data_IF_481936302343
#
_entry.id   IF_481936302343
#
_cell.length_a   1.000
_cell.length_b   1.000
_cell.length_c   1.000
_cell.angle_alpha   90.00
_cell.angle_beta   90.00
_cell.angle_gamma   90.00
#
_symmetry.space_group_name_H-M   'P 1'
#
loop_
_entity.id
_entity.type
_entity.pdbx_description
1 polymer ?
#
# COMPACT_ATOMS: atom_id res chain seq x y z
N UNK A 1 -13.60 15.83 -9.98
CA UNK A 1 -13.26 14.36 -10.19
C UNK A 1 -11.78 13.73 -10.03
N UNK A 2 -11.48 12.91 -9.27
CA UNK A 2 -10.37 12.16 -8.97
C UNK A 2 -9.87 11.74 -10.87
N UNK A 3 -8.40 12.37 -10.70
CA UNK A 3 -7.78 11.88 -12.07
C UNK A 3 -6.93 10.64 -11.41
N UNK A 4 -7.46 10.17 -13.06
CA UNK A 4 -6.73 8.46 -12.69
C UNK A 4 -5.06 8.39 -13.91
N UNK A 5 -4.51 9.06 -14.44
CA UNK A 5 -3.43 9.24 -15.05
C UNK A 5 -2.74 8.55 -14.15
N UNK A 6 -1.85 7.47 -15.20
CA UNK A 6 -0.74 6.22 -14.08
C UNK A 6 0.68 7.27 -13.70
N UNK A 7 1.15 7.95 -14.79
CA UNK A 7 2.17 8.64 -13.93
C UNK A 7 1.60 9.11 -12.20
N UNK A 8 3.11 9.09 -11.61
CA UNK A 8 2.79 9.74 -10.00
C UNK A 8 2.57 10.69 -9.98
N UNK A 9 1.89 11.20 -9.05
CA UNK A 9 2.02 12.88 -8.82
C UNK A 9 1.29 12.92 -7.23
N UNK A 10 2.06 13.42 -6.57
CA UNK A 10 2.16 14.20 -5.23
C UNK A 10 0.99 14.93 -4.73
N UNK A 11 -0.28 15.65 -5.54
CA UNK A 11 -1.16 16.57 -5.28
C UNK A 11 -2.22 15.54 -5.47
N UNK A 12 -2.19 14.71 -6.54
CA UNK A 12 -3.85 13.95 -6.30
C UNK A 12 -3.04 12.86 -4.79
N UNK A 13 -1.90 12.55 -4.61
CA UNK A 13 -1.92 11.55 -3.45
C UNK A 13 -2.49 12.10 -2.26
N UNK A 14 -2.08 13.67 -2.48
CA UNK A 14 -2.58 13.99 -0.72
C UNK A 14 -3.37 14.10 -1.43
N UNK A 15 -4.33 14.56 -2.00
CA UNK A 15 -6.06 14.41 -2.21
C UNK A 15 -6.90 13.41 -1.71
N UNK A 16 -6.19 11.87 -2.15
CA UNK A 16 -6.08 10.52 -1.93
C UNK A 16 -6.25 10.49 -0.76
N UNK A 17 -5.00 10.56 -0.08
CA UNK A 17 -4.53 10.40 1.62
C UNK A 17 -5.46 11.28 2.57
N UNK A 18 -6.33 12.58 1.52
CA UNK A 18 -6.90 13.26 2.63
C UNK A 18 -8.18 12.76 2.61
N UNK A 19 -8.81 12.27 1.37
CA UNK A 19 -10.55 11.81 1.38
C UNK A 19 -10.12 10.67 2.70
N UNK A 20 -8.59 9.54 2.34
CA UNK A 20 -9.29 8.47 3.23
C UNK A 20 -9.46 8.62 4.66
N UNK A 21 -8.77 10.05 5.04
CA UNK A 21 -8.81 10.39 6.41
C UNK A 21 -10.09 10.96 6.85
N UNK A 22 -10.24 11.73 6.00
CA UNK A 22 -11.69 12.41 6.21
C UNK A 22 -12.78 11.03 6.17
N UNK A 23 -13.10 10.21 5.53
CA UNK A 23 -13.91 8.92 5.05
C UNK A 23 -13.55 8.02 6.78
N UNK A 24 -12.75 8.14 7.68
CA UNK A 24 -12.65 7.32 8.48
C UNK A 24 -13.32 8.30 9.63
N UNK A 25 -12.84 9.93 9.50
CA UNK A 25 -13.36 10.53 10.33
C UNK A 25 -14.95 10.32 10.50
N UNK A 26 -15.35 10.69 9.21
CA UNK A 26 -17.10 10.61 9.11
C UNK A 26 -17.39 9.09 9.61
N UNK A 27 -16.86 8.11 9.63
CA UNK A 27 -17.27 6.66 10.11
C UNK A 27 -17.15 6.45 11.55
N UNK A 28 -16.08 7.34 11.96
CA UNK A 28 -15.77 7.42 13.70
C UNK A 28 -17.09 8.22 14.16
N UNK A 29 -17.25 9.48 13.30
CA UNK A 29 -18.26 10.09 13.97
C UNK A 29 -19.64 9.51 14.19
N UNK A 30 -20.22 8.95 12.94
CA UNK A 30 -21.26 8.29 13.27
C UNK A 30 -21.65 7.09 14.35
N UNK A 31 -19.96 6.42 13.93
CA UNK A 31 -20.37 5.10 15.27
C UNK A 31 -20.92 6.00 16.76
N UNK A 32 -19.48 6.82 16.73
CA UNK A 32 -20.13 7.88 18.33
C UNK A 32 -21.58 7.85 18.60
N UNK A 33 -21.68 8.52 17.43
CA UNK A 33 -23.48 9.20 17.45
C UNK A 33 -24.12 7.37 17.75
N UNK A 34 -24.31 6.50 17.06
CA UNK A 34 -24.98 5.57 17.01
C UNK A 34 -25.26 4.46 18.60
N UNK A 35 -23.45 4.46 19.32
CA UNK A 35 -23.25 4.21 20.30
C UNK A 35 -23.86 4.23 21.37
N UNK A 36 -24.32 5.66 21.38
CA UNK A 36 -24.29 6.72 22.66
C UNK A 36 -25.55 6.07 23.60
N UNK A 37 -24.48 6.53 24.74
CA UNK A 37 -25.43 5.80 25.66
C UNK A 37 -25.35 3.84 25.72
N UNK A 38 -24.63 3.34 24.83
CA UNK A 38 -25.03 2.10 24.98
C UNK A 38 -23.39 1.68 25.26
N UNK A 39 -22.71 2.01 24.65
CA UNK A 39 -20.91 1.84 25.17
C UNK A 39 -20.13 3.15 25.54
N UNK A 40 -20.10 2.28 26.74
CA UNK A 40 -18.94 3.88 27.21
C UNK A 40 -17.54 4.07 26.78
N UNK A 41 -17.61 4.96 26.38
CA UNK A 41 -16.28 5.95 25.43
C UNK A 41 -16.06 7.18 26.05
N UNK A 42 -15.17 7.54 25.28
CA UNK A 42 -14.78 9.68 25.52
C UNK A 42 -15.12 9.92 24.78
N UNK A 43 -16.98 10.57 24.29
CA UNK A 43 -16.81 11.46 23.45
C UNK A 43 -16.10 12.38 22.76
N UNK A 44 -15.68 12.78 24.24
CA UNK A 44 -14.83 14.10 23.89
C UNK A 44 -13.66 13.89 23.14
N UNK A 45 -12.92 13.08 23.43
CA UNK A 45 -11.50 12.83 23.12
C UNK A 45 -11.69 12.34 21.71
N UNK A 46 -12.70 11.68 21.46
CA UNK A 46 -13.00 11.11 19.96
C UNK A 46 -13.40 12.11 19.05
N UNK A 47 -14.34 13.12 19.45
CA UNK A 47 -14.54 14.31 18.73
C UNK A 47 -13.41 14.96 18.39
N UNK A 48 -12.37 15.05 19.49
CA UNK A 48 -11.12 15.88 19.03
C UNK A 48 -10.51 15.35 18.01
N UNK A 49 -9.94 14.11 17.54
CA UNK A 49 -9.46 13.23 16.97
C UNK A 49 -10.08 12.89 15.54
N UNK A 50 -11.80 13.16 15.73
CA UNK A 50 -12.39 13.12 14.31
C UNK A 50 -11.88 14.63 13.77
N UNK A 51 -12.15 15.75 14.65
CA UNK A 51 -11.52 16.84 14.13
C UNK A 51 -10.29 16.89 13.77
N UNK A 52 -9.59 16.79 14.36
CA UNK A 52 -8.45 16.39 13.63
C UNK A 52 -8.20 15.69 12.52
N UNK A 53 -8.62 14.68 11.85
CA UNK A 53 -8.80 13.89 11.01
C UNK A 53 -9.16 14.56 9.79
N UNK A 54 -10.07 15.64 9.92
CA UNK A 54 -10.80 16.41 8.85
C UNK A 54 -10.26 17.65 8.62
N UNK A 55 -9.17 18.11 9.76
CA UNK A 55 -8.21 19.30 9.22
C UNK A 55 -6.84 18.91 8.77
N UNK A 56 -6.99 17.21 8.26
CA UNK A 56 -6.00 16.56 7.76
C UNK A 56 -4.64 15.98 8.23
N UNK A 57 -4.70 16.12 9.69
CA UNK A 57 -3.78 15.53 11.12
C UNK A 57 -3.95 13.77 10.14
N UNK A 58 -2.88 13.65 10.14
CA UNK A 58 -1.80 12.06 9.47
C UNK A 58 -1.60 11.27 10.86
N UNK A 59 -2.61 10.56 11.17
CA UNK A 59 -2.64 9.19 11.61
C UNK A 59 -1.47 8.19 11.35
N UNK A 60 -1.31 7.02 12.67
CA UNK A 60 -0.49 5.89 11.58
C UNK A 60 -1.46 4.76 11.58
N UNK A 61 -0.96 3.53 10.69
CA UNK A 61 -1.99 3.00 9.91
C UNK A 61 -2.68 2.26 11.15
N UNK A 62 -1.63 2.02 12.53
CA UNK A 62 -2.76 1.34 13.72
C UNK A 62 -4.30 1.90 13.81
N UNK A 63 -4.17 3.43 13.69
CA UNK A 63 -5.25 4.02 13.78
C UNK A 63 -6.32 3.29 12.71
N UNK A 64 -6.07 3.13 11.20
CA UNK A 64 -7.26 2.20 10.58
C UNK A 64 -7.64 1.37 11.20
N UNK A 65 -6.13 0.24 11.95
CA UNK A 65 -6.15 -1.03 12.12
C UNK A 65 -7.39 -1.27 13.52
N UNK A 66 -7.40 -0.38 14.36
CA UNK A 66 -8.13 -0.15 15.18
C UNK A 66 -9.60 -0.13 14.84
N UNK A 67 -10.06 0.89 13.65
CA UNK A 67 -10.98 1.21 13.04
C UNK A 67 -11.31 -0.19 13.03
N UNK A 68 -10.80 -1.11 11.61
CA UNK A 68 -11.72 -2.00 11.93
C UNK A 68 -11.51 -3.13 12.36
N UNK A 69 -10.59 -3.17 13.40
CA UNK A 69 -11.49 -3.93 14.84
C UNK A 69 -12.60 -3.53 15.47
N UNK A 70 -12.66 -2.06 15.64
CA UNK A 70 -13.56 -1.70 16.48
C UNK A 70 -15.12 -2.16 15.39
N UNK A 71 -15.37 -2.08 13.82
CA UNK A 71 -16.16 -2.56 13.45
C UNK A 71 -16.96 -4.23 13.43
N UNK A 72 -15.54 -4.64 13.00
CA UNK A 72 -16.24 -6.10 14.00
C UNK A 72 -16.39 -6.33 14.76
N UNK A 73 -15.67 -5.72 16.14
CA UNK A 73 -16.49 -5.56 17.32
C UNK A 73 -17.79 -5.74 17.88
N UNK A 74 -18.19 -4.57 17.01
CA UNK A 74 -19.26 -3.83 16.46
C UNK A 74 -20.67 -5.01 16.06
N UNK A 75 -19.63 -5.46 15.02
CA UNK A 75 -20.98 -6.33 14.38
C UNK A 75 -21.13 -7.75 14.60
N UNK A 76 -20.10 -8.04 15.42
CA UNK A 76 -20.63 -9.19 16.22
C UNK A 76 -20.96 -9.02 18.23
N UNK A 77 -21.57 -7.63 17.82
CA UNK A 77 -22.06 -7.21 19.64
C UNK A 77 -20.97 -7.55 20.66
N UNK A 78 -19.66 -7.63 20.50
CA UNK A 78 -18.42 -7.21 21.52
C UNK A 78 -18.88 -6.41 22.20
N UNK A 79 -19.62 -5.74 22.66
CA UNK A 79 -19.40 -3.89 23.22
C UNK A 79 -18.56 -4.12 24.06
N UNK A 80 -18.00 -4.72 25.01
CA UNK A 80 -16.46 -4.73 25.69
C UNK A 80 -15.25 -4.39 25.23
N UNK A 81 -15.29 -5.23 24.23
CA UNK A 81 -14.42 -5.35 22.95
C UNK A 81 -14.25 -3.65 22.25
N UNK A 82 -15.59 -3.13 22.15
CA UNK A 82 -15.77 -1.81 20.70
C UNK A 82 -14.85 -0.97 22.23
N UNK A 83 -15.51 -0.73 23.64
CA UNK A 83 -15.19 0.24 24.37
C UNK A 83 -13.80 0.28 24.78
N UNK A 84 -12.83 -1.04 24.66
CA UNK A 84 -11.73 -1.00 24.72
C UNK A 84 -10.79 -0.25 23.69
N UNK A 85 -11.65 -0.54 22.40
CA UNK A 85 -10.64 -0.38 21.22
C UNK A 85 -11.01 1.24 20.72
N UNK A 86 -12.37 2.19 20.97
CA UNK A 86 -12.34 3.11 21.30
C UNK A 86 -11.32 3.89 22.49
N UNK A 87 -11.15 3.27 23.30
CA UNK A 87 -10.29 3.85 24.48
C UNK A 87 -8.41 3.55 23.59
N UNK A 88 -8.29 2.74 22.97
CA UNK A 88 -7.10 3.08 22.11
C UNK A 88 -7.17 3.89 21.02
N UNK A 89 -7.81 4.34 20.22
CA UNK A 89 -7.93 4.85 19.34
C UNK A 89 -8.26 6.39 19.46
N UNK A 90 -9.01 6.78 20.88
CA UNK A 90 -8.48 8.35 21.36
C UNK A 90 -7.12 8.67 22.29
N UNK A 91 -6.25 7.23 22.45
CA UNK A 91 -4.78 7.56 23.07
C UNK A 91 -3.80 7.69 21.52
N UNK A 92 -4.48 7.03 20.51
CA UNK A 92 -3.56 7.62 18.94
C UNK A 92 -3.41 9.47 19.04
N UNK A 93 -1.67 9.08 18.28
CA UNK A 93 -1.32 10.43 18.35
C UNK A 93 -1.07 11.11 16.84
N UNK A 94 -1.04 11.96 15.99
CA UNK A 94 -1.22 11.74 14.61
C UNK A 94 0.80 12.18 14.34
N UNK A 95 1.05 11.41 13.55
CA UNK A 95 2.48 11.57 13.40
C UNK A 95 3.23 12.73 12.59
N UNK A 96 4.08 12.94 12.92
CA UNK A 96 4.96 14.81 12.63
C UNK A 96 5.66 14.39 11.45
N UNK A 97 6.11 13.06 11.28
CA UNK A 97 7.27 13.01 10.01
C UNK A 97 6.63 12.58 8.90
N UNK A 98 6.78 12.81 7.22
CA UNK A 98 6.49 12.43 6.42
C UNK A 98 6.10 11.22 6.15
N UNK A 99 7.00 10.30 6.83
CA UNK A 99 7.00 8.74 6.93
C UNK A 99 7.49 8.34 8.32
N UNK A 100 7.77 7.28 8.96
CA UNK A 100 8.85 7.07 10.17
C UNK A 100 9.06 5.02 9.81
N UNK A 101 10.23 5.08 9.90
CA UNK A 101 10.54 3.64 10.02
C UNK A 101 10.92 2.75 10.95
N UNK A 102 10.27 1.43 11.01
CA UNK A 102 10.16 0.93 12.42
C UNK A 102 10.35 -0.55 12.06
N UNK A 103 11.17 -1.34 12.95
CA UNK A 103 11.22 -2.53 12.96
C UNK A 103 9.99 -3.35 13.99
N UNK A 104 9.33 -4.44 13.12
CA UNK A 104 8.37 -4.98 13.91
C UNK A 104 8.46 -5.16 15.38
N UNK A 105 9.55 -5.27 15.95
CA UNK A 105 9.41 -5.46 17.55
C UNK A 105 9.84 -4.18 18.13
N UNK A 106 10.03 -2.88 17.23
CA UNK A 106 10.09 -1.51 17.85
C UNK A 106 8.99 -1.10 19.19
N UNK A 107 10.05 -0.75 20.18
CA UNK A 107 8.94 -0.59 21.29
C UNK A 107 7.89 0.75 20.83
N UNK A 108 7.93 1.38 19.99
CA UNK A 108 7.55 2.27 19.92
C UNK A 108 5.85 1.91 18.85
N UNK A 109 6.13 0.68 17.85
CA UNK A 109 4.60 -0.56 17.68
C UNK A 109 4.34 -1.07 18.07
N UNK A 110 5.11 -1.86 19.39
CA UNK A 110 4.96 -2.95 20.02
C UNK A 110 3.23 -2.84 20.43
N UNK A 111 2.52 -2.29 20.62
CA UNK A 111 1.13 -2.50 21.06
C UNK A 111 0.54 -2.86 19.62
N UNK A 112 0.89 -2.48 18.60
CA UNK A 112 0.50 -2.29 17.36
C UNK A 112 0.44 -3.35 16.49
N UNK A 113 2.08 -4.17 16.92
CA UNK A 113 2.36 -5.08 16.22
C UNK A 113 1.83 -6.32 15.93
N UNK A 114 0.86 -7.15 16.43
CA UNK A 114 -0.51 -8.54 16.97
C UNK A 114 -1.05 -8.07 15.74
N UNK A 115 -1.60 -6.60 15.90
CA UNK A 115 -2.86 -6.26 15.08
C UNK A 115 -1.98 -6.39 13.30
N UNK A 116 -1.32 -5.40 13.40
CA UNK A 116 -0.43 -5.20 11.87
C UNK A 116 0.18 -6.74 11.61
N UNK A 117 0.54 -7.70 12.46
CA UNK A 117 0.45 -9.27 11.25
C UNK A 117 -0.65 -9.84 11.30
N UNK A 118 -1.91 -9.37 11.96
CA UNK A 118 -3.41 -9.97 11.58
C UNK A 118 -3.62 -9.34 10.46
N UNK A 119 -3.79 -8.09 10.69
CA UNK A 119 -4.50 -7.73 9.40
C UNK A 119 -3.73 -7.21 8.14
N UNK A 120 -2.17 -8.00 7.83
CA UNK A 120 -1.84 -8.18 6.58
C UNK A 120 -2.00 -9.68 5.76
N UNK A 121 -2.17 -10.30 7.25
CA UNK A 121 -2.17 -11.95 6.88
C UNK A 121 -3.75 -12.59 7.10
N UNK A 122 -4.40 -11.38 5.64
CA UNK A 122 -5.63 -11.56 5.44
C UNK A 122 -6.36 -12.93 4.60
N UNK A 123 -5.15 -13.61 3.63
CA UNK A 123 -5.69 -14.86 3.24
C UNK A 123 -5.40 -16.16 4.40
N UNK A 124 -6.57 -16.76 4.26
CA UNK A 124 -6.37 -18.03 5.41
C UNK A 124 -6.03 -19.09 4.87
N UNK A 125 -6.03 -19.21 3.45
CA UNK A 125 -5.43 -20.25 2.66
C UNK A 125 -4.04 -20.10 2.31
N UNK A 126 -3.55 -18.84 2.64
CA UNK A 126 -1.94 -18.46 2.20
C UNK A 126 -1.18 -17.78 3.31
N UNK A 127 -1.09 -18.57 4.24
CA UNK A 127 -0.38 -17.68 5.34
C UNK A 127 1.23 -17.20 5.22
N UNK A 128 1.01 -15.98 5.74
CA UNK A 128 3.18 -15.92 5.93
C UNK A 128 3.39 -15.47 6.98
N UNK A 129 4.11 -15.92 7.56
CA UNK A 129 4.72 -15.31 8.58
C UNK A 129 5.93 -14.42 8.63
N UNK A 130 5.55 -13.41 8.99
CA UNK A 130 6.26 -12.13 9.44
C UNK A 130 7.15 -12.54 10.83
N UNK A 131 8.32 -12.11 10.29
CA UNK A 131 9.15 -12.47 11.89
C UNK A 131 9.88 -10.36 12.36
N UNK A 132 10.28 -10.34 13.56
CA UNK A 132 11.16 -9.02 13.46
C UNK A 132 12.54 -9.55 13.24
N UNK A 133 13.09 -8.53 12.08
CA UNK A 133 14.42 -8.57 11.60
C UNK A 133 15.67 -8.79 12.89
N UNK A 134 16.56 -8.86 12.84
CA UNK A 134 18.01 -8.88 13.66
C UNK A 134 18.30 -7.14 13.67
N UNK A 135 18.86 -6.34 14.54
CA UNK A 135 19.27 -5.30 14.85
C UNK A 135 19.83 -4.62 13.63
N UNK A 136 20.79 -5.28 13.63
CA UNK A 136 22.28 -5.32 12.31
C UNK A 136 21.39 -5.17 10.67
N UNK A 137 20.53 -6.30 10.80
CA UNK A 137 19.56 -6.07 9.65
C UNK A 137 18.75 -5.11 9.53
N UNK A 138 18.22 -4.41 10.48
CA UNK A 138 17.81 -2.99 10.35
C UNK A 138 18.08 -1.50 10.25
N UNK A 139 19.12 -1.49 11.23
CA UNK A 139 20.27 -0.96 10.77
C UNK A 139 20.84 -0.70 9.00
N UNK A 140 21.40 -1.61 8.20
CA UNK A 140 21.68 -1.57 7.04
C UNK A 140 20.50 -1.60 6.20
N UNK A 141 19.16 -1.86 6.56
CA UNK A 141 17.97 -1.68 6.12
C UNK A 141 17.66 -0.37 5.75
N UNK A 142 17.85 0.53 7.00
CA UNK A 142 17.07 1.55 7.49
C UNK A 142 18.21 2.50 6.78
N UNK A 143 19.90 2.21 6.91
CA UNK A 143 20.12 3.11 5.90
C UNK A 143 20.55 2.97 4.19
N UNK A 144 20.09 2.02 3.50
CA UNK A 144 19.46 1.93 2.29
C UNK A 144 18.64 2.28 1.64
N UNK A 145 17.52 2.39 2.61
CA UNK A 145 16.33 2.57 2.13
C UNK A 145 16.16 4.58 2.35
N UNK A 146 16.83 5.15 3.10
CA UNK A 146 17.23 6.37 2.99
C UNK A 146 17.92 6.69 2.01
N UNK A 147 19.32 6.32 1.88
CA UNK A 147 19.57 6.78 0.42
C UNK A 147 18.89 6.24 -0.71
N UNK A 148 17.95 4.94 -0.72
CA UNK A 148 17.63 4.73 -1.93
C UNK A 148 16.19 5.76 -2.27
N UNK A 149 15.96 6.27 -1.46
CA UNK A 149 14.50 7.47 -0.81
C UNK A 149 15.00 8.97 -1.55
N UNK A 150 16.47 9.16 -0.90
CA UNK A 150 17.19 10.28 -1.39
C UNK A 150 17.69 10.42 -2.55
N UNK A 151 17.76 9.16 -3.30
CA UNK A 151 18.09 9.06 -4.89
C UNK A 151 16.90 9.33 -5.77
N UNK A 152 15.41 8.67 -5.01
CA UNK A 152 14.35 8.63 -5.64
C UNK A 152 13.75 9.87 -5.89
N UNK A 153 13.85 11.16 -4.79
CA UNK A 153 13.29 12.28 -4.86
C UNK A 153 14.07 13.25 -5.67
N UNK A 154 15.37 12.80 -6.01
CA UNK A 154 16.64 13.89 -6.69
C UNK A 154 16.38 13.34 -8.24
N UNK A 155 16.45 12.43 -8.66
CA UNK A 155 15.75 11.06 -9.95
C UNK A 155 14.33 11.44 -10.53
N UNK A 156 13.43 11.09 -9.45
CA UNK A 156 12.16 11.13 -10.21
C UNK A 156 11.28 11.43 -8.99
N UNK A 157 11.27 13.01 -8.60
CA UNK A 157 10.36 13.77 -7.90
C UNK A 157 8.78 13.01 -7.58
N UNK A 158 8.62 13.48 -8.97
CA UNK A 158 7.32 12.63 -8.54
C UNK A 158 6.89 11.75 -7.97
N UNK A 159 7.14 10.53 -7.72
CA UNK A 159 7.37 9.57 -7.34
C UNK A 159 7.70 9.95 -5.71
N UNK A 160 8.97 10.40 -5.21
CA UNK A 160 8.79 10.58 -4.07
C UNK A 160 8.08 11.00 -3.38
N UNK A 161 7.33 12.43 -4.14
CA UNK A 161 6.29 13.15 -3.72
C UNK A 161 4.95 12.19 -3.24
N UNK A 162 4.56 11.35 -4.39
CA UNK A 162 3.48 10.29 -4.52
C UNK A 162 3.15 9.39 -3.17
N UNK A 163 5.18 9.12 -3.08
CA UNK A 163 5.40 7.93 -2.08
C UNK A 163 5.45 8.25 -0.53
N UNK A 164 5.37 9.80 -0.04
CA UNK A 164 5.59 10.96 0.68
C UNK A 164 4.30 10.84 1.22
N UNK A 165 3.42 11.51 0.33
CA UNK A 165 2.01 11.57 0.61
C UNK A 165 1.19 10.47 1.07
N UNK A 166 1.28 8.82 0.45
CA UNK A 166 0.65 7.24 0.97
C UNK A 166 1.26 7.43 1.86
N UNK A 167 2.30 6.80 2.20
CA UNK A 167 3.10 6.49 3.13
C UNK A 167 3.16 7.14 4.47
N UNK A 168 3.05 6.52 5.27
CA UNK A 168 3.26 7.11 6.61
C UNK A 168 3.98 5.95 7.41
N UNK A 169 4.03 4.63 7.72
CA UNK A 169 5.16 4.70 8.21
C UNK A 169 5.52 3.11 7.80
N UNK A 170 6.90 2.90 7.23
CA UNK A 170 7.55 1.63 7.08
C UNK A 170 8.18 0.58 7.74
N UNK A 171 7.23 -0.34 8.07
CA UNK A 171 7.69 -1.53 9.31
C UNK A 171 8.46 -2.64 8.61
N UNK A 172 9.54 -2.88 9.54
CA UNK A 172 10.14 -4.16 8.83
C UNK A 172 10.03 -5.36 9.28
N UNK A 173 10.14 -6.07 8.75
CA UNK A 173 10.08 -7.45 8.88
C UNK A 173 10.61 -8.22 8.25
N UNK A 174 11.22 -10.07 8.44
CA UNK A 174 11.81 -10.81 7.70
C UNK A 174 10.60 -11.89 7.26
N UNK A 175 10.54 -12.42 6.44
CA UNK A 175 9.91 -13.63 6.37
C UNK A 175 10.71 -14.88 7.27
N UNK A 176 9.43 -16.10 7.41
CA UNK A 176 9.88 -17.38 7.93
C UNK A 176 11.13 -17.83 7.10
N UNK A 177 11.88 -18.28 7.79
CA UNK A 177 13.09 -19.23 6.91
C UNK A 177 12.50 -20.36 6.51
N UNK A 178 11.68 -20.81 7.03
CA UNK A 178 10.98 -22.46 6.97
C UNK A 178 10.11 -22.71 5.77
N UNK A 179 8.88 -21.08 5.49
CA UNK A 179 8.47 -20.89 5.02
C UNK A 179 7.93 -21.76 3.79
N UNK A 180 7.34 -22.26 2.51
CA UNK A 180 7.55 -22.05 0.86
C UNK A 180 7.77 -21.23 0.57
N UNK A 181 7.15 -19.46 0.79
CA UNK A 181 6.71 -18.60 0.08
C UNK A 181 7.45 -17.93 1.51
N UNK A 182 8.11 -16.73 0.46
CA UNK A 182 9.18 -15.58 1.19
C UNK A 182 7.92 -14.76 1.09
N UNK A 183 7.81 -13.80 2.03
CA UNK A 183 7.28 -12.54 2.20
C UNK A 183 8.46 -11.22 1.71
N UNK A 184 7.99 -10.69 1.06
CA UNK A 184 8.67 -9.93 -0.10
C UNK A 184 8.49 -8.31 0.13
N UNK A 185 7.47 -8.24 0.23
CA UNK A 185 6.82 -6.86 0.96
C UNK A 185 5.05 -6.75 0.34
N UNK A 186 4.53 -5.63 1.30
CA UNK A 186 3.38 -5.71 1.19
C UNK A 186 2.33 -4.25 2.03
N UNK A 187 1.10 -4.00 1.29
CA UNK A 187 0.59 -3.26 2.22
C UNK A 187 -1.25 -3.39 2.39
N UNK A 188 -1.78 -3.24 2.85
CA UNK A 188 -3.37 -3.28 3.34
C UNK A 188 -4.31 -2.53 3.25
N UNK A 189 -5.52 -2.92 3.08
CA UNK A 189 -6.69 -1.30 3.20
C UNK A 189 -6.80 -0.79 4.64
N UNK A 190 -7.01 -2.14 5.08
CA UNK A 190 -6.98 -1.69 6.43
C UNK A 190 -6.16 -1.17 7.67
N UNK A 191 -5.20 -1.01 6.78
CA UNK A 191 -3.78 -0.41 7.66
C UNK A 191 -3.36 0.76 6.58
N UNK A 192 -4.29 1.51 6.22
CA UNK A 192 -3.65 2.95 5.49
C UNK A 192 -2.86 3.80 5.53
N UNK A 193 -1.45 3.75 4.68
CA UNK A 193 -0.66 4.55 4.67
C UNK A 193 0.91 3.42 5.20
N UNK A 194 0.71 2.47 5.46
CA UNK A 194 1.20 0.74 6.26
C UNK A 194 2.00 0.19 5.19
N UNK A 195 3.19 0.17 5.09
CA UNK A 195 4.03 -0.48 3.91
C UNK A 195 5.45 -1.56 5.01
N UNK A 196 5.30 -2.89 4.55
CA UNK A 196 5.52 -4.07 5.06
C UNK A 196 6.53 -4.22 4.29
N UNK A 197 8.31 -4.20 4.40
CA UNK A 197 9.24 -4.66 3.64
C UNK A 197 9.97 -5.54 4.51
N UNK A 198 10.39 -6.51 4.01
CA UNK A 198 11.39 -7.58 4.17
C UNK A 198 12.69 -7.17 4.20
N UNK A 199 13.01 -7.23 5.54
CA UNK A 199 14.73 -6.12 5.54
C UNK A 199 15.77 -7.06 5.32
N UNK A 200 15.55 -8.89 4.34
CA UNK A 200 16.86 -9.48 3.66
C UNK A 200 16.42 -8.82 2.01
N UNK A 201 15.66 -8.81 1.65
CA UNK A 201 15.45 -8.41 0.06
C UNK A 201 15.67 -7.12 -0.16
N UNK A 202 15.34 -6.44 -1.61
CA UNK A 202 15.85 -5.68 -2.14
C UNK A 202 17.65 -4.57 -1.67
N UNK A 203 18.38 -5.86 -2.62
CA UNK A 203 19.70 -5.70 -2.03
C UNK A 203 20.26 -4.13 -2.73
N UNK A 204 19.56 -3.79 -3.40
CA UNK A 204 19.71 -2.38 -4.20
C UNK A 204 19.24 -1.52 -4.17
N UNK A 205 19.71 0.09 -4.23
CA UNK A 205 18.82 1.14 -4.25
C UNK A 205 17.76 1.14 -5.25
N UNK A 206 18.30 0.81 -6.68
CA UNK A 206 17.00 0.35 -7.96
C UNK A 206 15.97 -0.56 -7.38
N UNK A 207 16.49 -1.63 -6.60
CA UNK A 207 15.52 -2.76 -5.97
C UNK A 207 14.72 -1.75 -5.28
N UNK A 208 15.23 -1.45 -4.47
CA UNK A 208 14.35 -0.35 -3.16
C UNK A 208 12.98 1.02 -3.92
N UNK A 209 13.93 1.54 -5.07
CA UNK A 209 12.97 1.93 -5.80
C UNK A 209 11.69 1.37 -6.76
N UNK A 210 12.28 0.18 -6.57
CA UNK A 210 11.20 -0.58 -7.57
C UNK A 210 9.57 -0.91 -6.66
N UNK A 211 10.59 -1.36 -5.18
CA UNK A 211 10.00 -1.81 -4.26
C UNK A 211 8.58 -0.93 -3.90
N UNK A 212 9.61 0.85 -3.76
CA UNK A 212 8.65 2.09 -3.55
C UNK A 212 7.72 2.05 -4.23
N UNK A 213 7.92 2.22 -5.68
CA UNK A 213 6.83 2.28 -6.72
C UNK A 213 5.50 1.01 -7.02
N UNK A 214 6.53 0.14 -6.11
CA UNK A 214 5.21 -1.23 -6.64
C UNK A 214 4.45 -0.84 -5.53
N UNK A 215 4.91 -0.67 -4.09
CA UNK A 215 3.69 -0.34 -3.00
C UNK A 215 2.75 1.12 -2.69
N UNK A 216 3.64 1.60 -3.01
CA UNK A 216 2.84 2.97 -3.11
C UNK A 216 1.44 2.91 -4.70
N UNK A 217 1.55 2.15 -5.47
CA UNK A 217 0.54 1.41 -6.30
C UNK A 217 -0.54 1.07 -5.89
N UNK A 218 0.23 -0.32 -4.98
CA UNK A 218 -0.78 -0.39 -4.42
C UNK A 218 -2.03 0.22 -3.30
N UNK A 219 -1.19 1.40 -2.63
CA UNK A 219 -1.84 2.21 -1.63
C UNK A 219 -2.53 3.23 -2.17
N UNK A 220 -2.38 3.58 -3.43
CA UNK A 220 -2.92 4.56 -4.63
C UNK A 220 -4.45 3.43 -5.28
N UNK A 221 -4.07 2.58 -5.70
CA UNK A 221 -5.29 1.59 -5.48
C UNK A 221 -6.20 1.48 -4.67
N UNK A 222 -5.88 1.23 -3.25
CA UNK A 222 -6.77 1.12 -2.06
C UNK A 222 -7.29 2.65 -2.28
N UNK A 223 -7.20 3.74 -2.33
CA UNK A 223 -7.10 4.76 -2.60
C UNK A 223 -8.54 5.12 -3.46
N UNK A 224 -8.16 5.07 -4.45
CA UNK A 224 -9.16 4.74 -5.96
C UNK A 224 -10.14 3.76 -5.57
N UNK A 225 -10.13 2.74 -4.52
CA UNK A 225 -11.04 2.02 -4.38
C UNK A 225 -12.47 2.24 -3.10
N UNK A 226 -12.01 3.61 -3.06
CA UNK A 226 -12.75 4.00 -1.68
C UNK A 226 -14.10 4.47 -1.61
N UNK A 227 -14.93 4.13 -2.90
CA UNK A 227 -16.29 4.37 -3.16
C UNK A 227 -16.78 3.29 -3.84
N UNK A 228 -15.99 2.55 -4.72
CA UNK A 228 -16.58 1.33 -5.28
C UNK A 228 -15.65 0.48 -5.37
N UNK A 229 -15.65 -0.87 -5.21
CA UNK A 229 -14.06 -1.58 -5.60
C UNK A 229 -13.91 -1.72 -7.44
N UNK A 230 -12.61 -2.14 -7.39
CA UNK A 230 -12.22 -1.85 -8.73
C UNK A 230 -12.69 -2.74 -9.90
N UNK A 231 -13.33 -3.76 -9.50
CA UNK A 231 -14.06 -4.94 -9.96
C UNK A 231 -14.51 -5.59 -9.39
N UNK A 232 -15.79 -6.26 -9.98
CA UNK A 232 -16.99 -6.91 -10.07
C UNK A 232 -17.15 -8.32 -9.57
N UNK A 233 -15.84 -8.43 -10.13
CA UNK A 233 -15.83 -10.23 -10.28
C UNK A 233 -15.72 -10.42 -8.77
N UNK A 234 -16.43 -11.65 -8.27
CA UNK A 234 -16.53 -12.50 -7.50
C UNK A 234 -15.14 -13.06 -6.43
N UNK A 235 -14.64 -12.68 -5.33
CA UNK A 235 -13.43 -13.22 -4.49
C UNK A 235 -13.24 -14.45 -4.72
N UNK A 236 -14.22 -15.41 -4.74
CA UNK A 236 -14.17 -16.86 -4.90
C UNK A 236 -14.06 -17.55 -6.10
N UNK A 237 -14.05 -16.70 -7.00
CA UNK A 237 -13.30 -16.72 -8.50
C UNK A 237 -12.45 -16.63 -8.70
N UNK A 238 -11.27 -17.89 -9.05
CA UNK A 238 -9.78 -17.79 -9.48
C UNK A 238 -9.74 -18.02 -11.01
N UNK A 239 -8.64 -17.16 -11.71
CA UNK A 239 -8.36 -17.09 -12.82
C UNK A 239 -7.08 -17.59 -12.91
N UNK A 240 -6.51 -18.18 -13.94
CA UNK A 240 -5.19 -18.09 -14.18
C UNK A 240 -4.20 -17.29 -14.51
N UNK A 241 -3.29 -17.21 -13.45
CA UNK A 241 -1.92 -15.94 -13.41
C UNK A 241 -1.23 -16.32 -14.00
N UNK A 242 -0.90 -15.63 -15.15
CA UNK A 242 0.72 -16.13 -15.69
C UNK A 242 1.74 -15.67 -14.80
N UNK A 243 1.26 -14.80 -13.70
CA UNK A 243 2.43 -14.15 -12.64
C UNK A 243 2.83 -15.26 -11.81
N UNK A 244 1.83 -16.39 -11.48
CA UNK A 244 1.42 -16.97 -10.04
C UNK A 244 1.62 -18.33 -10.71
N UNK A 245 1.85 -19.38 -10.42
CA UNK A 245 1.99 -20.85 -10.23
C UNK A 245 -0.17 -20.82 -10.22
N UNK A 246 -0.18 -20.61 -8.64
CA UNK A 246 -1.37 -20.12 -8.12
C UNK A 246 -2.38 -19.32 -8.66
N UNK A 247 -3.53 -20.03 -9.21
CA UNK A 247 -4.69 -19.08 -9.48
C UNK A 247 -5.18 -18.24 -8.22
N UNK A 248 -5.71 -16.64 -8.65
CA UNK A 248 -5.88 -15.83 -8.40
C UNK A 248 -7.23 -14.94 -8.42
N UNK A 249 -7.99 -14.62 -7.75
CA UNK A 249 -9.15 -13.92 -7.62
C UNK A 249 -8.80 -12.72 -8.72
N UNK A 250 -9.83 -11.82 -9.08
CA UNK A 250 -9.61 -11.25 -10.18
C UNK A 250 -9.11 -9.80 -9.69
N UNK A 251 -9.42 -9.36 -8.68
CA UNK A 251 -8.71 -7.98 -7.95
C UNK A 251 -7.28 -8.31 -7.81
N UNK A 252 -6.94 -9.52 -7.47
CA UNK A 252 -5.15 -9.47 -7.16
C UNK A 252 -4.50 -9.57 -8.75
N UNK A 253 -5.03 -10.27 -9.66
CA UNK A 253 -4.25 -9.88 -10.85
C UNK A 253 -4.83 -8.33 -11.16
N UNK A 254 -5.94 -7.49 -11.49
CA UNK A 254 -6.04 -6.21 -11.62
C UNK A 254 -4.61 -4.96 -10.89
N UNK A 255 -4.75 -5.57 -9.60
CA UNK A 255 -3.55 -5.48 -8.81
C UNK A 255 -2.09 -5.62 -9.20
N UNK A 256 -1.77 -6.41 -9.23
CA UNK A 256 -0.17 -7.01 -10.44
C UNK A 256 -0.35 -6.40 -11.44
N UNK A 257 -1.39 -6.33 -12.48
CA UNK A 257 -1.37 -5.63 -13.54
C UNK A 257 -0.81 -4.23 -13.34
N UNK A 258 -1.96 -3.96 -12.83
CA UNK A 258 -1.64 -2.39 -13.17
C UNK A 258 -0.05 -1.96 -12.02
N UNK A 259 0.21 -2.41 -10.84
CA UNK A 259 1.39 -2.04 -10.26
C UNK A 259 2.50 -2.80 -11.52
N UNK A 260 2.96 -3.48 -12.55
CA UNK A 260 3.63 -3.83 -13.24
C UNK A 260 3.93 -2.84 -13.89
N UNK A 261 3.07 -1.89 -14.64
CA UNK A 261 2.85 -0.37 -15.44
C UNK A 261 3.21 0.06 -14.82
N UNK A 262 3.33 0.39 -12.97
CA UNK A 262 3.66 1.44 -12.37
C UNK A 262 5.20 1.31 -11.92
N UNK A 263 5.67 -0.15 -11.76
CA UNK A 263 7.21 -0.22 -11.82
C UNK A 263 7.61 0.18 -13.22
N UNK A 264 7.16 -0.54 -14.12
CA UNK A 264 7.56 0.39 -15.77
C UNK A 264 8.34 1.28 -15.84
N UNK A 265 6.96 2.39 -15.31
CA UNK A 265 7.12 3.89 -15.18
C UNK A 265 8.62 4.01 -14.54
N UNK A 266 8.25 4.08 -13.18
CA UNK A 266 9.60 4.16 -12.21
C UNK A 266 11.07 3.64 -13.03
N UNK A 267 10.79 2.93 -13.04
CA UNK A 267 12.35 2.74 -14.32
C UNK A 267 12.67 2.88 -15.34
N UNK A 268 11.94 3.13 -16.43
CA UNK A 268 12.24 3.68 -17.54
C UNK A 268 12.36 5.08 -17.44
N UNK A 269 11.77 5.97 -16.28
CA UNK A 269 12.29 7.30 -15.93
C UNK A 269 13.48 7.51 -14.76
N UNK A 270 14.10 6.39 -14.11
CA UNK A 270 15.14 6.10 -13.52
C UNK A 270 16.31 6.15 -14.23
N UNK A 271 16.13 5.54 -15.84
CA UNK A 271 16.87 5.34 -16.65
C UNK A 271 16.94 6.46 -17.88
N UNK A 272 16.30 6.80 -17.49
CA UNK A 272 15.95 7.83 -18.49
C UNK A 272 16.47 9.68 -18.15
N UNK A 273 17.03 9.83 -16.43
CA UNK A 273 17.92 10.18 -16.18
C UNK A 273 19.19 10.59 -15.69
N UNK A 274 19.85 9.27 -16.37
CA UNK A 274 21.40 9.21 -16.26
C UNK A 274 21.80 9.10 -15.26
N UNK A 275 21.38 9.19 -14.04
CA UNK A 275 21.98 8.62 -12.47
C UNK A 275 22.30 7.80 -12.05
N UNK A 276 21.83 6.64 -12.80
CA UNK A 276 22.46 5.32 -12.19
C UNK A 276 23.05 5.24 -12.96
N UNK A 277 24.49 4.47 -12.01
CA UNK A 277 25.59 3.80 -12.93
C UNK A 277 25.42 2.42 -13.39
N UNK A 278 26.35 2.03 -14.39
CA UNK A 278 26.11 0.77 -15.10
C UNK A 278 25.58 -0.35 -14.91
N UNK A 279 26.10 -0.87 -13.59
CA UNK A 279 24.85 -1.72 -12.77
C UNK A 279 23.85 -1.13 -12.74
N UNK A 280 23.48 -0.17 -11.84
CA UNK A 280 21.83 0.01 -11.48
C UNK A 280 21.05 0.61 -12.54
N UNK A 281 22.16 0.84 -13.76
CA UNK A 281 21.11 0.86 -15.08
C UNK A 281 20.91 -0.17 -15.62
N UNK A 282 21.46 -1.21 -15.97
CA UNK A 282 21.21 -2.82 -16.21
C UNK A 282 20.11 -3.45 -15.24
N UNK A 283 19.75 -3.07 -14.03
CA UNK A 283 18.79 -3.89 -12.89
C UNK A 283 17.83 -2.95 -13.82
N UNK A 284 17.61 -1.85 -13.72
CA UNK A 284 16.51 -0.95 -14.07
C UNK A 284 15.82 -1.43 -15.28
N UNK A 285 16.68 -1.59 -16.68
CA UNK A 285 16.40 -1.76 -17.86
C UNK A 285 15.87 -3.24 -17.62
N UNK A 286 16.74 -4.22 -16.87
CA UNK A 286 15.81 -6.04 -16.68
C UNK A 286 14.64 -5.77 -16.21
N UNK A 287 14.50 -4.84 -15.01
CA UNK A 287 12.96 -4.96 -13.97
C UNK A 287 12.45 -4.28 -14.91
N UNK A 288 12.51 -3.30 -15.83
CA UNK A 288 11.59 -2.86 -16.37
C UNK A 288 10.65 -3.53 -17.89
N UNK A 289 11.78 -4.83 -18.50
CA UNK A 289 11.46 -5.58 -19.18
C UNK A 289 10.90 -6.73 -18.86
N UNK A 290 11.04 -7.06 -17.56
CA UNK A 290 9.77 -8.19 -17.04
C UNK A 290 8.81 -7.53 -16.76
N UNK A 291 8.17 -6.43 -16.35
CA UNK A 291 7.75 -5.64 -16.06
C UNK A 291 6.36 -5.01 -16.61
N UNK A 292 6.69 -5.09 -18.32
CA UNK A 292 6.13 -5.13 -19.92
C UNK A 292 5.90 -6.22 -19.81
N UNK A 293 6.30 -7.54 -19.62
CA UNK A 293 5.96 -8.97 -19.98
C UNK A 293 4.69 -9.45 -18.70
N UNK A 294 4.98 -8.51 -17.80
CA UNK A 294 4.34 -9.05 -16.49
C UNK A 294 2.90 -8.32 -16.94
N UNK A 295 2.94 -6.92 -17.06
CA UNK A 295 1.86 -5.88 -17.48
C UNK A 295 0.63 -6.49 -18.70
N UNK A 296 1.48 -6.78 -19.97
CA UNK A 296 0.57 -7.38 -20.99
C UNK A 296 0.28 -9.16 -20.79
N UNK A 297 0.78 -9.62 -19.81
CA UNK A 297 0.18 -11.11 -19.09
C UNK A 297 -0.57 -10.52 -18.25
N UNK A 298 -1.06 -10.27 -17.40
CA UNK A 298 -2.36 -9.72 -16.52
C UNK A 298 -2.94 -9.25 -17.20
N UNK A 299 -2.70 -8.32 -17.69
CA UNK A 299 -3.84 -7.56 -18.91
C UNK A 299 -4.66 -8.18 -19.80
N UNK A 300 -3.97 -8.98 -20.67
CA UNK A 300 -4.90 -10.21 -21.34
C UNK A 300 -6.20 -10.86 -20.56
N UNK A 301 -5.68 -11.42 -19.00
CA UNK A 301 -6.26 -11.61 -18.43
C UNK A 301 -7.66 -10.93 -18.18
N UNK A 302 -7.40 -9.75 -17.41
CA UNK A 302 -8.50 -8.81 -17.53
C UNK A 302 -9.21 -8.14 -18.63
N UNK A 303 -8.76 -8.01 -19.57
CA UNK A 303 -9.76 -7.89 -20.90
C UNK A 303 -10.53 -8.97 -20.93
N UNK A 304 -10.27 -10.13 -20.67
CA UNK A 304 -11.05 -11.47 -21.05
C UNK A 304 -11.95 -11.25 -19.92
N UNK A 305 -11.69 -11.32 -18.83
CA UNK A 305 -12.02 -12.36 -17.58
C UNK A 305 -12.89 -10.85 -16.77
N UNK A 306 -12.65 -9.31 -16.66
CA UNK A 306 -12.74 -8.54 -15.99
C UNK A 306 -14.26 -8.00 -16.14
N UNK A 307 -14.53 -8.17 -14.99
CA UNK A 307 -15.96 -7.28 -15.22
C UNK A 307 -15.51 -5.62 -14.11
N UNK A 308 -15.04 -5.16 -14.60
CA UNK A 308 -14.54 -3.34 -14.45
C UNK A 308 -15.68 -2.62 -14.24
N UNK A 309 -15.56 -2.04 -12.76
CA UNK A 309 -16.40 -0.84 -12.40
C UNK A 309 -15.71 0.38 -13.51
N UNK A 310 -16.63 1.37 -13.28
CA UNK A 310 -16.14 2.63 -14.13
C UNK A 310 -14.81 3.38 -13.42
N UNK A 311 -14.63 3.19 -12.31
CA UNK A 311 -13.40 3.77 -11.71
C UNK A 311 -12.38 2.71 -12.33
N UNK A 312 -12.41 1.33 -12.29
CA UNK A 312 -11.42 -0.01 -12.58
C UNK A 312 -11.30 0.46 -14.04
N UNK A 313 -12.43 0.34 -14.99
CA UNK A 313 -12.00 0.57 -16.25
C UNK A 313 -11.15 1.70 -16.40
N UNK A 314 -11.72 2.91 -15.87
CA UNK A 314 -10.69 4.10 -16.22
C UNK A 314 -9.27 4.02 -15.95
N UNK A 315 -9.23 3.15 -14.59
CA UNK A 315 -7.49 3.29 -13.97
C UNK A 315 -6.69 2.57 -14.90
N UNK A 316 -7.52 0.97 -15.21
CA UNK A 316 -6.73 0.15 -16.27
C UNK A 316 -6.77 0.65 -17.88
N UNK A 317 -7.46 1.48 -18.36
CA UNK A 317 -7.23 2.61 -19.68
C UNK A 317 -6.20 2.90 -19.35
N UNK A 318 -5.95 3.79 -18.39
CA UNK A 318 -4.72 4.94 -18.06
C UNK A 318 -3.55 4.05 -18.21
N UNK A 319 -3.47 2.61 -17.51
CA UNK A 319 -2.29 2.19 -17.35
C UNK A 319 -1.92 1.88 -18.91
N UNK A 320 -3.09 1.12 -19.55
CA UNK A 320 -2.80 0.26 -20.62
C UNK A 320 -2.08 1.59 -21.85
N UNK A 321 -2.71 2.86 -21.87
CA UNK A 321 -2.48 3.69 -22.85
C UNK A 321 -0.99 4.57 -22.59
N UNK A 322 -0.70 4.43 -21.27
CA UNK A 322 1.23 4.33 -21.14
C UNK A 322 2.00 3.33 -21.71
N UNK A 323 1.28 1.96 -21.67
CA UNK A 323 2.30 1.00 -22.05
C UNK A 323 2.08 1.14 -23.35
N UNK A 324 0.89 0.92 -24.14
CA UNK A 324 0.95 0.97 -25.74
C UNK A 324 1.93 2.25 -26.41
N UNK A 325 2.05 3.67 -25.45
CA UNK A 325 3.26 4.64 -25.97
C UNK A 325 4.22 4.26 -25.45
N UNK A 326 4.65 3.37 -24.46
CA UNK A 326 5.90 2.90 -24.08
C UNK A 326 6.57 1.89 -24.97
N UNK A 327 5.87 1.48 -25.10
CA UNK A 327 6.13 0.05 -26.15
C UNK A 327 6.62 0.67 -28.03
N UNK A 328 5.82 2.03 -28.37
CA UNK A 328 6.02 2.64 -29.51
C UNK A 328 7.45 3.14 -29.20
N UNK A 329 7.79 3.68 -28.41
CA UNK A 329 8.90 3.94 -28.28
C UNK A 329 10.20 3.50 -28.12
N UNK A 330 10.04 2.53 -27.96
CA UNK A 330 11.19 1.29 -27.88
C UNK A 330 11.60 0.48 -29.46
N UNK A 331 10.44 0.88 -29.85
CA UNK A 331 10.49 -0.01 -31.17
C UNK A 331 11.34 0.63 -32.30
N UNK A 332 12.62 0.50 -32.72
CA UNK A 332 13.75 1.28 -34.09
C UNK A 332 12.68 1.30 -35.67
N UNK A 333 12.78 2.47 -35.64
CA UNK A 333 11.75 3.16 -37.06
C UNK A 333 12.28 2.62 -38.27
#
# INVERSE_FOLDING_TARGET
>A
MIDFSLPPDGTRATIIDRRMRENLADSLAYISDEIRGLIDHDDVALGHMVTALRDGARYPPSTFGLYTDLVLALDSGNNDGAASLLAQLTREQPQTEPWQLYALDDPAIAASAPRYLRLMDSDPDNRFAMLPPAPATVEAFATRFRRAHLLLSNAIPELAAEFDALVSQVILVTGDPAATYQFDGGSSYMLWGGLFLNAESHGTDVALIEVMAHESAHILLFGYSSDEALVNNDDDTLYESPLRLDPRPMDGIYHATYVSARMHWAMSRLIATGIPDAAARQHAEEARAADLKNFEAGYQVVERHGDLTATGAAVMAAARDYMENAARETQPA
#
